data_IF_263833402353
#
_entry.id   IF_263833402353
#
_cell.length_a   1.000
_cell.length_b   1.000
_cell.length_c   1.000
_cell.angle_alpha   90.00
_cell.angle_beta   90.00
_cell.angle_gamma   90.00
#
_symmetry.space_group_name_H-M   'P 1'
#
loop_
_entity.id
_entity.type
_entity.pdbx_description
1 polymer ?
#
# COMPACT_ATOMS: atom_id res chain seq x y z
N UNK A 1 23.49 -3.19 9.68
CA UNK A 1 22.12 -4.10 9.92
C UNK A 1 22.25 -5.27 11.57
N UNK A 2 23.61 -6.13 11.23
CA UNK A 2 23.10 -7.08 12.12
C UNK A 2 23.64 -6.35 13.89
N UNK A 3 24.15 -5.01 13.62
CA UNK A 3 24.29 -4.52 15.19
C UNK A 3 23.01 -3.44 15.59
N UNK A 4 22.10 -3.40 14.36
CA UNK A 4 20.72 -2.90 15.24
C UNK A 4 19.47 -3.52 15.17
N UNK A 5 19.79 -4.74 14.92
CA UNK A 5 18.70 -5.99 15.08
C UNK A 5 18.71 -6.48 16.28
N UNK A 6 17.77 -6.74 17.27
CA UNK A 6 17.73 -7.31 18.11
C UNK A 6 17.25 -8.88 18.00
N UNK A 7 17.73 -10.34 18.37
CA UNK A 7 17.62 -11.28 18.02
C UNK A 7 16.88 -11.97 19.24
N UNK A 8 15.60 -12.23 19.30
CA UNK A 8 14.80 -13.19 20.25
C UNK A 8 13.91 -14.16 20.03
N UNK A 9 14.86 -15.49 20.99
CA UNK A 9 13.81 -16.96 20.55
C UNK A 9 13.11 -16.79 21.61
N UNK A 10 11.79 -17.79 20.72
CA UNK A 10 10.55 -18.11 21.82
C UNK A 10 9.70 -19.03 21.10
N UNK A 11 8.99 -19.76 21.98
CA UNK A 11 8.04 -20.27 21.72
C UNK A 11 6.99 -20.34 20.43
N UNK A 12 6.86 -20.82 19.85
CA UNK A 12 5.68 -21.06 19.10
C UNK A 12 4.36 -21.33 19.55
N UNK A 13 3.42 -20.22 19.40
CA UNK A 13 2.55 -20.04 19.75
C UNK A 13 1.40 -20.39 18.33
N UNK A 14 0.75 -21.49 19.10
CA UNK A 14 -0.43 -22.14 18.69
C UNK A 14 -1.26 -23.66 19.06
N UNK A 15 -2.09 -24.45 18.07
CA UNK A 15 -2.23 -25.53 18.49
C UNK A 15 -1.18 -26.75 18.38
N UNK A 16 -0.34 -27.69 18.64
CA UNK A 16 0.98 -28.68 18.31
C UNK A 16 1.14 -29.75 19.69
N UNK A 17 2.04 -30.33 19.20
CA UNK A 17 2.54 -31.47 19.97
C UNK A 17 3.34 -30.79 20.91
N UNK A 18 4.01 -31.78 21.89
CA UNK A 18 4.74 -31.45 23.23
C UNK A 18 6.22 -30.83 22.36
N UNK A 19 6.63 -31.20 21.47
CA UNK A 19 7.45 -30.39 20.63
C UNK A 19 7.83 -28.91 20.51
N UNK A 20 6.24 -28.31 20.12
CA UNK A 20 6.24 -27.03 19.28
C UNK A 20 6.00 -26.39 21.10
N UNK A 21 5.55 -26.83 22.09
CA UNK A 21 4.99 -26.08 23.36
C UNK A 21 6.43 -26.38 24.43
N UNK A 22 6.91 -27.19 23.69
CA UNK A 22 8.85 -27.16 25.17
C UNK A 22 9.72 -26.14 24.18
N UNK A 23 9.81 -26.33 23.18
CA UNK A 23 10.71 -25.90 22.02
C UNK A 23 10.97 -24.46 22.16
N UNK A 24 12.28 -23.54 22.10
CA UNK A 24 12.37 -22.20 21.25
C UNK A 24 12.22 -22.24 20.03
N UNK A 25 11.51 -22.45 18.99
CA UNK A 25 11.74 -22.59 17.73
C UNK A 25 11.31 -21.02 16.95
N UNK A 26 10.72 -20.45 17.60
CA UNK A 26 10.37 -19.42 16.90
C UNK A 26 11.29 -18.45 17.16
N UNK A 27 11.65 -16.93 16.20
CA UNK A 27 12.57 -16.47 16.12
C UNK A 27 11.69 -14.58 15.88
N UNK A 28 11.96 -13.78 16.90
CA UNK A 28 11.71 -12.44 16.85
C UNK A 28 12.58 -11.55 16.47
N UNK A 29 12.61 -10.39 15.53
CA UNK A 29 14.07 -9.75 15.21
C UNK A 29 13.14 -8.11 15.10
N UNK A 30 13.90 -7.45 16.17
CA UNK A 30 13.42 -5.98 16.21
C UNK A 30 14.50 -5.10 15.68
N UNK A 31 14.37 -3.98 14.98
CA UNK A 31 15.07 -3.27 14.40
C UNK A 31 14.70 -2.12 15.23
N UNK A 32 16.24 -2.06 15.55
CA UNK A 32 15.70 -0.51 17.07
C UNK A 32 15.58 1.23 16.41
N UNK A 33 16.39 0.90 15.20
CA UNK A 33 16.02 2.38 14.84
C UNK A 33 14.73 2.71 13.79
N UNK A 34 14.32 2.03 13.46
CA UNK A 34 13.10 2.02 12.34
C UNK A 34 11.55 1.63 13.32
N UNK A 35 12.09 0.88 14.34
CA UNK A 35 10.47 0.50 15.07
C UNK A 35 10.30 -0.90 14.78
N UNK A 36 10.65 -1.30 13.88
CA UNK A 36 9.86 -2.52 12.88
C UNK A 36 10.32 -3.92 13.35
N UNK A 37 8.85 -4.54 14.26
CA UNK A 37 9.33 -6.04 14.56
C UNK A 37 8.94 -6.97 13.20
N UNK A 38 9.15 -8.26 13.52
CA UNK A 38 8.83 -9.31 12.93
C UNK A 38 9.02 -10.55 13.32
N UNK A 39 8.20 -11.63 13.23
CA UNK A 39 8.16 -13.06 13.61
C UNK A 39 8.01 -13.97 12.70
N UNK A 40 8.82 -14.74 12.50
CA UNK A 40 8.91 -16.30 11.95
C UNK A 40 8.78 -17.44 13.31
N UNK A 41 7.87 -18.23 13.10
CA UNK A 41 7.53 -19.38 13.46
C UNK A 41 7.19 -20.68 12.66
N UNK A 42 7.65 -20.42 10.90
CA UNK A 42 7.10 -21.68 10.31
C UNK A 42 7.65 -22.52 10.46
N UNK A 43 8.90 -23.32 10.50
CA UNK A 43 9.30 -24.13 10.37
C UNK A 43 9.65 -24.63 12.33
N UNK A 44 10.01 -25.87 12.34
CA UNK A 44 10.65 -26.23 13.52
C UNK A 44 12.05 -25.76 14.00
N UNK A 45 12.57 -25.60 12.94
CA UNK A 45 14.09 -25.22 13.19
C UNK A 45 14.21 -23.52 13.14
N UNK A 46 15.09 -22.76 14.53
CA UNK A 46 15.35 -21.96 14.72
C UNK A 46 16.03 -21.08 13.52
N UNK A 47 17.23 -21.85 12.63
CA UNK A 47 17.84 -21.38 12.09
C UNK A 47 16.59 -20.86 10.54
N UNK A 48 16.55 -21.95 10.18
CA UNK A 48 15.19 -21.76 9.41
C UNK A 48 14.70 -20.18 9.63
N UNK A 49 13.77 -20.39 10.85
CA UNK A 49 13.14 -19.32 10.95
C UNK A 49 13.71 -17.81 11.09
N UNK A 50 14.74 -18.16 11.28
CA UNK A 50 16.35 -16.62 11.78
C UNK A 50 16.72 -16.24 10.20
N UNK A 51 16.28 -17.20 9.26
CA UNK A 51 16.59 -16.40 7.90
C UNK A 51 14.96 -16.14 7.22
N UNK A 52 14.18 -16.47 7.61
CA UNK A 52 13.16 -16.17 7.20
C UNK A 52 12.49 -14.68 7.89
N UNK A 53 12.71 -14.94 8.80
CA UNK A 53 12.76 -13.51 9.84
C UNK A 53 13.62 -12.24 9.43
N UNK A 54 15.07 -12.34 8.97
CA UNK A 54 15.66 -11.62 7.90
C UNK A 54 15.10 -11.31 6.94
N UNK A 55 14.90 -12.01 6.27
CA UNK A 55 14.35 -11.68 4.52
C UNK A 55 12.53 -10.38 4.79
N UNK A 56 11.66 -11.25 5.62
CA UNK A 56 10.46 -10.26 6.06
C UNK A 56 10.63 -9.09 7.01
N UNK A 57 12.28 -8.72 7.92
CA UNK A 57 12.35 -7.33 8.06
C UNK A 57 12.95 -6.54 7.03
N UNK A 58 13.58 -7.29 5.74
CA UNK A 58 14.45 -6.73 4.56
C UNK A 58 13.20 -6.25 4.07
N UNK A 59 12.30 -6.98 3.08
CA UNK A 59 11.12 -6.42 2.56
C UNK A 59 10.42 -5.86 3.18
N UNK A 60 10.25 -5.35 4.84
CA UNK A 60 9.36 -4.56 5.38
C UNK A 60 9.93 -2.98 5.16
N UNK A 61 11.42 -3.08 5.60
CA UNK A 61 12.23 -2.21 5.88
C UNK A 61 12.00 -0.79 4.15
N UNK A 62 12.49 -2.37 3.50
CA UNK A 62 12.60 -1.43 1.97
C UNK A 62 10.50 -0.66 1.64
N UNK A 63 9.93 -1.16 1.74
CA UNK A 63 8.48 -1.07 1.71
C UNK A 63 8.14 0.35 2.50
N UNK A 64 8.52 0.59 3.68
CA UNK A 64 8.67 1.35 4.53
C UNK A 64 9.90 2.75 3.65
N UNK A 65 10.55 2.26 3.42
CA UNK A 65 11.37 3.01 2.48
C UNK A 65 11.31 3.75 1.05
N UNK A 66 10.32 2.73 0.75
CA UNK A 66 9.70 3.36 -0.74
C UNK A 66 8.89 4.51 -1.07
N UNK A 67 9.82 5.72 -0.95
CA UNK A 67 8.56 7.52 -1.31
C UNK A 67 7.75 6.83 -2.66
N UNK A 68 6.07 7.26 -2.23
CA UNK A 68 5.35 6.71 -3.52
C UNK A 68 6.03 7.84 -4.71
N UNK A 69 5.80 7.62 -5.58
CA UNK A 69 6.17 8.30 -6.85
C UNK A 69 4.82 9.50 -7.19
N UNK A 70 5.25 10.82 -7.12
CA UNK A 70 4.25 11.82 -6.97
C UNK A 70 2.95 11.52 -8.53
N UNK A 71 1.67 10.95 -8.68
CA UNK A 71 1.18 11.03 -9.60
C UNK A 71 0.71 12.55 -9.69
N UNK A 72 1.48 12.78 -11.05
CA UNK A 72 1.21 14.48 -12.34
C UNK A 72 -0.46 13.93 -12.34
N UNK A 73 -1.66 14.82 -12.53
CA UNK A 73 -2.72 14.48 -13.05
C UNK A 73 -2.27 14.97 -14.63
N UNK A 74 -3.02 13.84 -14.90
CA UNK A 74 -3.41 13.51 -17.03
C UNK A 74 -4.11 15.43 -17.12
N UNK A 75 -3.92 15.33 -18.10
CA UNK A 75 -4.48 16.59 -18.79
C UNK A 75 -5.63 15.93 -19.37
N UNK A 76 -6.73 16.83 -19.44
CA UNK A 76 -8.03 16.75 -20.36
C UNK A 76 -8.04 16.02 -21.49
N UNK A 77 -8.50 14.98 -22.25
CA UNK A 77 -8.54 13.89 -23.23
C UNK A 77 -9.02 15.38 -24.35
N UNK A 78 -8.40 14.99 -25.41
CA UNK A 78 -9.19 15.40 -26.65
C UNK A 78 -10.17 15.63 -26.95
N UNK A 79 -10.87 14.58 -26.82
CA UNK A 79 -12.59 14.21 -27.02
C UNK A 79 -13.03 15.00 -25.88
N UNK A 80 -12.69 15.23 -25.02
CA UNK A 80 -13.64 15.99 -23.64
C UNK A 80 -13.21 17.24 -24.19
N UNK A 81 -11.98 18.30 -24.26
CA UNK A 81 -12.04 19.13 -25.17
C UNK A 81 -12.78 19.74 -26.25
N UNK A 82 -13.44 19.08 -27.07
CA UNK A 82 -13.71 18.87 -28.07
C UNK A 82 -15.47 19.10 -28.13
N UNK A 83 -15.78 18.36 -27.02
CA UNK A 83 -16.76 17.65 -26.39
C UNK A 83 -17.19 19.27 -26.02
N UNK A 84 -16.87 19.75 -25.40
CA UNK A 84 -16.90 21.28 -24.39
C UNK A 84 -17.22 22.72 -25.49
N UNK A 85 -16.62 22.45 -26.46
CA UNK A 85 -15.77 23.59 -27.81
C UNK A 85 -17.72 23.16 -28.22
N UNK A 86 -17.66 21.82 -28.80
CA UNK A 86 -18.96 21.44 -29.38
C UNK A 86 -20.23 22.19 -28.84
N UNK A 87 -20.51 22.11 -27.58
CA UNK A 87 -21.69 22.15 -26.75
C UNK A 87 -21.48 23.59 -26.42
N UNK A 88 -20.44 24.53 -26.35
CA UNK A 88 -19.98 26.23 -25.79
C UNK A 88 -20.95 26.51 -27.44
N UNK A 89 -20.72 25.94 -28.39
CA UNK A 89 -20.76 26.34 -29.70
C UNK A 89 -22.70 26.16 -30.23
N UNK A 90 -23.40 25.41 -29.44
CA UNK A 90 -24.43 24.59 -29.68
C UNK A 90 -25.28 25.76 -28.62
N UNK A 91 -25.08 25.82 -27.37
CA UNK A 91 -25.31 26.64 -26.18
C UNK A 91 -25.71 28.07 -27.12
N UNK A 92 -24.46 28.98 -27.07
CA UNK A 92 -24.54 30.19 -27.74
C UNK A 92 -25.47 30.35 -29.22
N UNK A 93 -25.86 29.23 -30.32
CA UNK A 93 -26.66 29.12 -31.19
C UNK A 93 -28.04 29.41 -30.31
N UNK A 94 -28.68 28.32 -29.73
CA UNK A 94 -29.56 28.02 -29.02
C UNK A 94 -29.69 29.74 -28.52
N UNK A 95 -29.10 30.16 -27.81
CA UNK A 95 -29.00 31.79 -26.73
C UNK A 95 -29.87 32.72 -28.31
N UNK A 96 -28.61 32.60 -29.26
CA UNK A 96 -29.02 33.78 -30.20
C UNK A 96 -30.36 33.31 -30.96
N UNK A 97 -30.67 32.45 -31.40
CA UNK A 97 -32.04 32.35 -31.70
C UNK A 97 -33.25 32.64 -30.74
N UNK A 98 -33.06 32.30 -29.12
CA UNK A 98 -34.11 32.39 -28.35
C UNK A 98 -35.21 33.65 -28.77
N UNK A 99 -36.22 33.91 -28.50
CA UNK A 99 -37.34 34.63 -29.01
C UNK A 99 -37.90 34.56 -27.38
N UNK A 100 -38.67 35.78 -26.91
CA UNK A 100 -38.64 36.21 -25.73
C UNK A 100 -40.13 35.64 -25.78
N UNK A 101 -40.68 34.90 -24.79
CA UNK A 101 -42.50 34.45 -25.10
C UNK A 101 -43.55 35.57 -25.47
N UNK A 102 -44.05 34.95 -26.45
CA UNK A 102 -45.00 35.87 -26.64
C UNK A 102 -46.01 36.31 -25.86
N UNK A 103 -46.13 37.11 -25.28
CA UNK A 103 -47.59 37.42 -23.95
C UNK A 103 -48.54 37.25 -25.01
N UNK A 104 -49.74 36.36 -25.44
CA UNK A 104 -51.07 36.23 -25.39
C UNK A 104 -51.36 37.00 -24.62
N UNK A 105 -52.83 38.65 -25.14
CA UNK A 105 -53.62 39.02 -23.76
C UNK A 105 -54.33 38.06 -23.25
#
# INVERSE_FOLDING_TARGET
MARDVVVETCRAGGPGGQHRNVTDSAVRLWHVPSGVQVVANESRSQHRNRAVAFERLIEKLERLNKVPVRRVPTRRTRGAVERRLAEKKRRQTIKRRREPPRNEP
#
